data_IF_950468806835
#
_entry.id   IF_950468806835
#
_cell.length_a   1.000
_cell.length_b   1.000
_cell.length_c   1.000
_cell.angle_alpha   90.00
_cell.angle_beta   90.00
_cell.angle_gamma   90.00
#
_symmetry.space_group_name_H-M   'P 1'
#
loop_
_entity.id
_entity.type
_entity.pdbx_description
1 polymer ?
#
# COMPACT_ATOMS: atom_id res chain seq x y z
N UNK A 1 8.79 50.99 48.42
CA UNK A 1 9.81 51.65 49.32
C UNK A 1 10.85 50.72 48.96
N UNK A 2 11.69 50.61 47.32
CA UNK A 2 13.05 51.02 47.52
C UNK A 2 14.24 49.61 48.22
N UNK A 3 14.56 49.40 47.54
CA UNK A 3 16.38 49.06 47.57
C UNK A 3 17.08 48.26 48.79
N UNK A 4 17.52 47.40 48.56
CA UNK A 4 18.92 46.50 47.88
C UNK A 4 19.83 47.11 48.71
N UNK A 5 21.07 45.88 48.34
CA UNK A 5 22.15 45.59 49.01
C UNK A 5 22.72 45.22 50.28
N UNK A 6 23.36 43.80 50.60
CA UNK A 6 24.71 43.12 49.79
C UNK A 6 25.44 43.05 50.69
N UNK A 7 26.42 42.37 50.72
CA UNK A 7 27.86 41.95 51.19
C UNK A 7 27.80 41.31 52.48
N UNK A 8 28.56 39.92 53.03
CA UNK A 8 30.20 39.61 52.31
C UNK A 8 30.23 38.17 52.64
N UNK A 9 31.29 37.69 52.02
CA UNK A 9 32.53 37.33 51.02
C UNK A 9 33.41 36.38 52.23
N UNK A 10 33.60 35.17 51.78
CA UNK A 10 34.77 34.34 51.61
C UNK A 10 34.41 33.01 51.73
N UNK A 11 34.87 32.19 51.45
CA UNK A 11 36.22 31.63 50.53
C UNK A 11 36.61 31.20 49.50
N UNK A 12 37.79 30.98 48.63
CA UNK A 12 38.13 30.27 47.31
C UNK A 12 38.36 28.99 47.86
N UNK A 13 38.68 28.62 46.91
CA UNK A 13 38.76 28.37 45.57
C UNK A 13 38.93 26.30 45.16
N UNK A 14 38.44 26.25 44.17
CA UNK A 14 38.68 25.22 43.25
C UNK A 14 38.64 25.49 41.81
N UNK A 15 39.15 25.91 41.29
CA UNK A 15 39.36 26.04 39.56
C UNK A 15 39.75 24.93 39.20
N UNK A 16 38.53 24.48 38.44
CA UNK A 16 38.44 23.35 37.40
C UNK A 16 37.90 23.91 36.15
N UNK A 17 38.61 24.49 34.93
CA UNK A 17 37.89 25.26 33.58
C UNK A 17 37.50 23.61 33.07
N UNK A 18 36.05 23.99 32.97
CA UNK A 18 35.45 23.11 31.96
C UNK A 18 35.24 24.13 30.41
N UNK A 19 36.15 23.62 29.33
CA UNK A 19 36.01 24.92 28.20
C UNK A 19 34.42 24.24 27.73
N UNK A 20 34.35 25.46 27.14
CA UNK A 20 34.02 25.58 25.44
C UNK A 20 32.44 24.83 25.17
N UNK A 21 31.62 25.07 25.12
CA UNK A 21 30.91 24.73 24.02
C UNK A 21 31.36 24.87 22.25
N UNK A 22 30.97 23.76 21.80
CA UNK A 22 30.91 23.16 20.31
C UNK A 22 31.85 21.92 20.46
N UNK A 23 30.34 20.70 20.48
CA UNK A 23 30.30 19.61 20.23
C UNK A 23 28.81 19.17 19.42
N UNK A 24 28.37 19.77 18.71
CA UNK A 24 27.31 19.47 17.65
C UNK A 24 27.80 19.40 16.82
N UNK A 25 27.98 17.78 17.22
CA UNK A 25 28.58 17.18 15.68
C UNK A 25 27.64 17.05 14.59
N UNK A 26 28.38 17.89 13.82
CA UNK A 26 27.63 18.37 12.37
C UNK A 26 27.07 17.56 11.28
N UNK A 27 28.05 15.81 11.71
CA UNK A 27 27.04 14.92 11.30
C UNK A 27 26.34 14.01 11.28
N UNK A 28 24.99 14.49 11.96
CA UNK A 28 23.68 13.95 11.36
C UNK A 28 24.07 13.20 9.90
N UNK A 29 25.40 12.55 9.82
CA UNK A 29 24.29 11.55 8.21
C UNK A 29 23.17 11.57 8.49
N UNK A 30 22.41 11.70 7.14
CA UNK A 30 21.06 11.47 6.95
C UNK A 30 20.71 10.03 6.91
N UNK A 31 20.10 9.60 7.93
CA UNK A 31 20.24 8.10 7.65
C UNK A 31 19.34 8.06 6.68
N UNK A 32 19.41 7.12 5.87
CA UNK A 32 19.07 7.07 3.99
C UNK A 32 17.66 6.46 4.85
N UNK A 33 16.50 6.98 4.32
CA UNK A 33 15.26 6.44 4.73
C UNK A 33 15.11 5.12 4.30
N UNK A 34 14.69 3.88 4.34
CA UNK A 34 14.02 2.84 3.98
C UNK A 34 12.91 3.54 3.21
N UNK A 35 13.01 2.72 2.00
CA UNK A 35 11.24 2.81 0.70
C UNK A 35 10.37 2.25 0.96
N UNK A 36 9.46 2.75 0.89
CA UNK A 36 8.01 2.07 0.49
C UNK A 36 7.17 2.39 -0.63
N UNK A 37 6.51 1.58 -0.88
CA UNK A 37 5.48 1.90 -1.88
C UNK A 37 3.90 1.94 -1.37
N UNK A 38 3.22 2.85 -1.46
CA UNK A 38 1.89 2.62 -1.13
C UNK A 38 0.83 2.56 -3.22
N UNK A 39 -0.03 1.60 -3.13
CA UNK A 39 -0.93 1.87 -3.78
C UNK A 39 -2.12 1.50 -3.06
N UNK A 40 -2.27 3.25 -3.81
CA UNK A 40 -4.01 3.53 -3.55
C UNK A 40 -5.32 3.53 -4.38
N UNK A 41 -6.25 3.50 -4.57
CA UNK A 41 -7.34 3.46 -5.42
C UNK A 41 -8.91 3.20 -4.68
N UNK A 42 -10.11 3.60 -5.10
CA UNK A 42 -11.01 2.79 -5.06
C UNK A 42 -11.54 1.75 -5.03
N UNK A 43 -12.13 0.78 -4.37
CA UNK A 43 -12.56 -0.70 -4.42
C UNK A 43 -12.90 -0.78 -5.83
N UNK A 44 -12.72 -1.70 -6.60
CA UNK A 44 -12.63 -2.63 -8.03
C UNK A 44 -11.49 -1.92 -8.82
N UNK A 45 -10.50 -1.01 -8.54
CA UNK A 45 -10.26 -0.28 -9.44
C UNK A 45 -8.31 -0.93 -9.37
N UNK A 46 -8.55 -2.17 -9.52
CA UNK A 46 -7.11 -3.18 -9.49
C UNK A 46 -6.14 -2.97 -8.64
N UNK A 47 -6.04 -2.48 -7.76
CA UNK A 47 -5.14 -2.07 -6.51
C UNK A 47 -3.85 -3.52 -6.32
N UNK A 48 -4.70 -4.60 -6.22
CA UNK A 48 -4.35 -5.89 -6.05
C UNK A 48 -3.27 -6.40 -7.54
N UNK A 49 -3.91 -6.03 -7.96
CA UNK A 49 -3.53 -6.97 -9.36
C UNK A 49 -2.07 -6.12 -9.55
N UNK A 50 -2.07 -4.52 -9.25
CA UNK A 50 -0.90 -3.84 -9.76
C UNK A 50 0.04 -4.48 -8.46
N UNK A 51 -0.05 -4.64 -6.79
CA UNK A 51 1.02 -5.02 -5.98
C UNK A 51 1.85 -6.20 -6.47
N UNK A 52 1.06 -6.95 -6.89
CA UNK A 52 1.53 -8.56 -7.18
C UNK A 52 2.17 -8.30 -8.63
N UNK A 53 1.52 -7.41 -9.86
CA UNK A 53 2.51 -7.07 -11.19
C UNK A 53 3.99 -6.30 -10.43
N UNK A 54 3.58 -5.36 -9.22
CA UNK A 54 5.15 -4.93 -9.20
C UNK A 54 5.83 -6.18 -8.22
N UNK A 55 5.15 -6.70 -7.02
CA UNK A 55 6.07 -7.54 -6.31
C UNK A 55 6.51 -9.18 -7.15
N UNK A 56 6.14 -9.21 -8.34
CA UNK A 56 6.93 -10.26 -9.53
C UNK A 56 7.96 -9.27 -10.42
N UNK A 57 7.93 -7.71 -10.00
CA UNK A 57 8.89 -7.29 -11.06
C UNK A 57 10.00 -6.91 -10.03
N UNK A 58 9.72 -6.87 -8.30
CA UNK A 58 10.57 -5.91 -7.64
C UNK A 58 10.77 -7.12 -6.60
N UNK A 59 12.01 -7.54 -5.87
CA UNK A 59 11.73 -8.41 -4.51
C UNK A 59 11.08 -7.71 -3.67
N UNK A 60 9.52 -7.87 -4.10
CA UNK A 60 8.77 -7.42 -2.84
C UNK A 60 7.61 -8.24 -1.96
N UNK A 61 7.20 -7.58 -1.36
CA UNK A 61 5.92 -8.30 -0.31
C UNK A 61 4.64 -7.40 -0.01
N UNK A 62 3.76 -8.12 -0.33
CA UNK A 62 2.09 -7.00 -0.17
C UNK A 62 1.83 -6.71 1.14
N UNK A 63 1.81 -5.91 2.17
CA UNK A 63 0.83 -5.74 2.90
C UNK A 63 -0.25 -4.85 2.56
N UNK A 64 -1.42 -5.85 3.20
CA UNK A 64 -3.10 -5.75 2.90
C UNK A 64 -3.58 -4.40 3.68
N UNK A 65 -3.84 -3.14 3.13
CA UNK A 65 -4.32 -2.23 3.67
C UNK A 65 -5.99 -1.57 3.87
N UNK A 66 -6.92 -2.99 3.48
CA UNK A 66 -8.46 -2.74 3.49
C UNK A 66 -8.81 -3.64 5.24
N UNK A 67 -9.18 -2.82 5.75
CA UNK A 67 -10.27 -3.06 6.68
C UNK A 67 -10.85 -4.57 7.13
N UNK A 68 -11.81 -4.84 5.84
CA UNK A 68 -12.34 -5.86 5.49
C UNK A 68 -11.78 -7.69 5.55
N UNK A 69 -10.36 -7.08 4.38
CA UNK A 69 -9.50 -7.84 4.12
C UNK A 69 -8.62 -8.86 5.34
N UNK A 70 -8.71 -7.72 6.39
CA UNK A 70 -7.31 -8.33 7.74
C UNK A 70 -8.45 -9.73 8.20
N UNK A 71 -9.86 -9.83 8.48
CA UNK A 71 -9.76 -11.04 8.41
C UNK A 71 -10.05 -12.19 8.09
N UNK A 72 -10.17 -13.30 9.05
CA UNK A 72 -10.32 -15.08 8.41
C UNK A 72 -12.01 -14.63 7.61
N UNK A 73 -11.71 -15.63 6.76
CA UNK A 73 -13.25 -15.91 6.00
C UNK A 73 -13.60 -14.57 5.19
N UNK A 74 -14.91 -15.10 5.04
CA UNK A 74 -15.94 -14.07 3.56
C UNK A 74 -14.75 -13.51 2.59
N UNK A 75 -14.26 -14.24 2.09
CA UNK A 75 -13.05 -14.61 0.78
C UNK A 75 -13.72 -13.49 -0.60
N UNK A 76 -14.71 -14.02 -0.49
CA UNK A 76 -15.76 -13.83 -1.92
C UNK A 76 -16.39 -12.31 -1.34
N UNK A 77 -16.83 -12.19 -0.18
CA UNK A 77 -17.64 -10.72 0.23
C UNK A 77 -16.74 -9.96 0.28
N UNK A 78 -15.35 -10.25 0.93
CA UNK A 78 -14.22 -8.70 0.76
C UNK A 78 -13.49 -8.80 -0.26
N UNK A 79 -13.32 -9.80 -1.11
CA UNK A 79 -12.94 -9.56 -2.43
C UNK A 79 -11.28 -9.94 -2.62
N UNK A 80 -10.99 -10.57 -1.50
CA UNK A 80 -9.60 -11.32 -1.26
C UNK A 80 -9.15 -11.42 -2.76
N UNK A 81 -7.54 -11.51 -2.85
CA UNK A 81 -7.30 -12.21 -3.60
C UNK A 81 -6.61 -13.54 -3.42
N UNK A 82 -7.27 -14.39 -4.64
CA UNK A 82 -7.02 -15.90 -4.45
C UNK A 82 -5.80 -16.59 -4.48
N UNK A 83 -5.53 -17.89 -3.96
CA UNK A 83 -4.07 -18.02 -3.64
C UNK A 83 -3.32 -18.21 -5.39
N UNK A 84 -3.97 -18.09 -6.26
CA UNK A 84 -3.38 -18.46 -7.93
C UNK A 84 -3.71 -16.89 -8.31
N UNK A 85 -4.31 -16.09 -7.86
CA UNK A 85 -3.99 -14.29 -8.68
C UNK A 85 -2.99 -13.98 -7.54
N UNK A 86 -2.76 -14.58 -6.35
CA UNK A 86 -1.78 -13.97 -5.36
C UNK A 86 0.04 -14.47 -6.23
N UNK A 87 0.25 -15.11 -7.36
CA UNK A 87 1.25 -15.24 -8.11
C UNK A 87 2.81 -16.30 -7.45
N UNK A 88 2.15 -16.48 -5.78
CA UNK A 88 3.35 -16.66 -4.97
C UNK A 88 4.06 -15.54 -3.91
N UNK A 89 3.25 -14.54 -4.88
CA UNK A 89 4.06 -13.24 -3.69
C UNK A 89 3.40 -13.49 -2.10
N UNK A 90 4.30 -13.55 -1.65
CA UNK A 90 3.57 -13.07 -0.04
C UNK A 90 3.11 -11.93 0.57
N UNK A 91 2.06 -12.21 0.99
CA UNK A 91 1.28 -11.19 1.73
C UNK A 91 0.73 -11.17 2.99
N UNK A 92 1.27 -9.90 3.66
CA UNK A 92 0.96 -9.69 5.11
C UNK A 92 -0.49 -8.78 5.37
N UNK A 93 -1.49 -9.36 6.55
CA UNK A 93 -2.26 -8.64 6.57
C UNK A 93 -3.32 -8.94 6.11
N UNK A 94 -3.42 -9.88 5.44
CA UNK A 94 -4.55 -10.48 4.69
C UNK A 94 -5.06 -11.85 5.20
N UNK A 95 -6.12 -11.98 5.57
CA UNK A 95 -6.89 -13.18 6.51
C UNK A 95 -6.59 -13.35 7.53
N UNK A 96 -5.63 -12.66 8.79
CA UNK A 96 -5.31 -12.88 9.93
C UNK A 96 -5.96 -12.87 11.13
N UNK A 97 -6.97 -11.60 11.36
CA UNK A 97 -7.55 -11.37 11.96
C UNK A 97 -9.03 -11.80 12.32
N UNK A 98 -9.10 -12.42 13.72
CA UNK A 98 -10.77 -12.97 13.84
C UNK A 98 -11.71 -12.29 13.51
N UNK A 99 -12.93 -13.18 13.17
CA UNK A 99 -14.37 -12.43 12.40
C UNK A 99 -14.90 -11.42 13.50
N UNK A 100 -14.74 -11.96 14.74
CA UNK A 100 -15.37 -11.28 16.19
C UNK A 100 -14.40 -10.32 16.98
N UNK A 101 -13.62 -10.19 16.48
CA UNK A 101 -12.91 -9.01 17.24
C UNK A 101 -12.62 -7.62 16.46
N UNK A 102 -12.94 -6.33 16.95
CA UNK A 102 -12.53 -5.21 16.06
C UNK A 102 -11.26 -5.00 16.09
N UNK A 103 -10.79 -4.50 14.53
CA UNK A 103 -9.43 -4.22 14.11
C UNK A 103 -9.26 -2.78 14.40
N UNK A 104 -8.91 -2.07 14.74
CA UNK A 104 -8.77 -0.59 14.35
C UNK A 104 -7.25 0.46 13.96
N UNK A 105 -7.71 1.72 13.44
CA UNK A 105 -6.66 1.99 12.93
C UNK A 105 -5.15 1.96 13.82
N UNK A 106 -5.75 1.98 14.94
CA UNK A 106 -3.93 1.87 15.24
C UNK A 106 -3.50 0.28 15.78
N UNK A 107 -3.97 -0.80 16.10
CA UNK A 107 -4.01 -1.73 15.60
C UNK A 107 -2.94 -2.05 14.01
N UNK A 108 -4.16 -1.56 13.12
CA UNK A 108 -3.75 -1.82 11.71
C UNK A 108 -2.23 -1.10 11.40
N UNK A 109 -1.73 0.22 12.51
CA UNK A 109 -0.43 1.05 12.70
C UNK A 109 0.58 0.02 13.15
N UNK A 110 0.29 -0.75 14.12
CA UNK A 110 1.22 -1.37 14.80
C UNK A 110 2.05 -2.52 14.02
N UNK A 111 0.48 -3.04 13.66
CA UNK A 111 0.98 -4.43 12.73
C UNK A 111 1.52 -4.27 11.73
N UNK A 112 1.04 -2.93 10.65
CA UNK A 112 1.69 -3.00 9.29
C UNK A 112 2.86 -2.35 9.54
N UNK A 113 3.40 -1.64 10.63
CA UNK A 113 4.94 -1.17 11.28
C UNK A 113 6.23 -2.24 11.16
N UNK A 114 5.19 -3.29 11.86
CA UNK A 114 6.21 -4.72 12.43
C UNK A 114 6.17 -4.87 11.03
N UNK A 115 5.24 -5.21 9.97
CA UNK A 115 5.26 -6.07 8.97
C UNK A 115 6.45 -5.28 7.82
N UNK A 116 6.14 -4.30 7.55
CA UNK A 116 7.21 -3.40 6.92
C UNK A 116 8.52 -3.74 7.25
N UNK A 117 8.90 -3.43 8.20
CA UNK A 117 10.29 -3.72 9.55
C UNK A 117 10.65 -5.03 9.26
N UNK A 118 10.20 -5.92 9.21
CA UNK A 118 10.46 -7.35 9.11
C UNK A 118 11.05 -7.54 7.26
N UNK A 119 9.69 -7.20 6.46
CA UNK A 119 10.12 -7.11 4.65
C UNK A 119 11.24 -6.52 4.20
N UNK A 120 11.88 -4.80 4.72
CA UNK A 120 12.81 -4.25 4.91
C UNK A 120 14.21 -5.48 5.18
N UNK A 121 14.17 -5.72 6.10
CA UNK A 121 15.41 -6.65 7.12
C UNK A 121 15.58 -7.60 6.08
N UNK A 122 14.82 -8.43 5.58
CA UNK A 122 15.15 -9.67 4.69
C UNK A 122 15.54 -9.02 3.34
N UNK A 123 15.90 -7.62 3.39
CA UNK A 123 16.22 -6.95 1.88
C UNK A 123 15.20 -6.98 0.58
N UNK A 124 13.49 -7.04 1.07
CA UNK A 124 12.91 -6.80 0.06
C UNK A 124 12.33 -5.21 0.39
N UNK A 125 11.28 -5.01 -0.75
CA UNK A 125 10.34 -4.03 -0.59
C UNK A 125 9.11 -4.07 -0.35
N UNK A 126 8.69 -3.34 0.77
CA UNK A 126 7.08 -3.11 1.20
C UNK A 126 6.49 -2.40 0.18
N UNK A 127 5.42 -3.15 -0.28
CA UNK A 127 4.73 -2.44 -0.99
C UNK A 127 3.26 -2.52 -0.23
N UNK A 128 2.40 -1.56 0.51
CA UNK A 128 1.38 -1.70 1.04
C UNK A 128 0.14 -0.97 0.17
N UNK A 129 -1.05 -2.12 0.13
CA UNK A 129 -2.27 -2.32 -0.83
C UNK A 129 -3.28 -1.73 -0.23
N UNK A 130 -4.40 -1.17 -0.57
CA UNK A 130 -5.92 -1.37 -0.07
C UNK A 130 -6.37 -0.04 -0.19
N UNK A 131 -8.02 -0.46 0.06
CA UNK A 131 -9.35 0.57 -0.04
C UNK A 131 -9.19 1.72 1.26
N UNK A 132 -8.37 1.56 2.38
CA UNK A 132 -8.79 1.84 3.67
C UNK A 132 -7.91 3.01 3.49
N UNK A 133 -8.11 4.07 3.06
CA UNK A 133 -7.36 5.27 3.39
C UNK A 133 -7.19 5.59 4.33
N UNK A 134 -7.85 5.43 5.51
CA UNK A 134 -7.99 6.06 7.35
C UNK A 134 -6.73 4.98 7.58
N UNK A 135 -6.35 4.28 7.31
CA UNK A 135 -5.16 3.18 7.62
C UNK A 135 -4.22 3.85 7.28
N UNK A 136 -3.87 4.01 5.54
CA UNK A 136 -2.72 4.41 5.28
C UNK A 136 -2.48 5.76 5.70
N UNK A 137 -3.19 6.76 5.90
CA UNK A 137 -3.37 7.82 6.41
C UNK A 137 -2.68 7.83 7.85
N UNK A 138 -3.00 7.34 8.84
CA UNK A 138 -2.59 6.95 10.38
C UNK A 138 -1.68 6.34 9.98
N UNK A 139 -1.15 5.53 9.12
CA UNK A 139 0.27 4.98 9.51
C UNK A 139 1.37 6.01 9.18
N UNK A 140 1.25 6.40 7.62
CA UNK A 140 1.62 7.36 7.03
C UNK A 140 2.01 8.89 7.44
N UNK A 141 1.01 9.04 7.80
CA UNK A 141 1.27 10.86 8.26
C UNK A 141 0.75 10.91 9.94
N UNK A 142 0.79 9.62 10.55
CA UNK A 142 -0.06 10.46 12.04
C UNK A 142 1.30 9.32 12.81
N UNK A 143 1.95 8.65 12.60
CA UNK A 143 3.32 7.54 13.06
C UNK A 143 4.54 8.64 12.69
N UNK A 144 5.02 9.24 14.09
CA UNK A 144 6.62 9.45 13.53
C UNK A 144 7.32 9.06 13.54
N UNK A 145 7.57 7.62 14.53
CA UNK A 145 8.32 6.86 14.18
C UNK A 145 8.22 6.18 12.41
N UNK A 146 7.39 5.57 11.95
CA UNK A 146 7.32 5.41 10.45
C UNK A 146 8.08 6.80 9.59
N UNK A 147 7.28 7.43 10.00
CA UNK A 147 7.92 9.14 9.39
C UNK A 147 9.62 9.02 9.31
N UNK A 148 10.13 8.46 9.93
CA UNK A 148 11.63 9.02 10.38
C UNK A 148 12.13 7.85 9.78
N UNK A 149 11.76 6.55 9.84
CA UNK A 149 12.70 5.33 9.00
C UNK A 149 12.39 5.29 7.97
N UNK A 150 10.72 5.71 7.23
CA UNK A 150 10.45 5.49 6.00
C UNK A 150 10.35 6.77 4.65
N UNK A 151 10.67 6.23 3.52
CA UNK A 151 10.38 7.33 2.53
C UNK A 151 9.27 6.67 1.70
N UNK A 152 7.83 7.43 1.49
CA UNK A 152 6.86 6.59 0.55
C UNK A 152 6.76 6.83 -0.78
N UNK A 153 6.68 6.17 -1.71
CA UNK A 153 6.32 6.62 -2.49
C UNK A 153 4.80 5.91 -3.15
N UNK A 154 3.61 7.40 -3.69
CA UNK A 154 2.33 7.26 -3.41
C UNK A 154 1.83 6.96 -5.15
N UNK A 155 1.47 5.36 -5.93
CA UNK A 155 1.00 5.88 -6.52
C UNK A 155 -0.84 5.31 -6.39
N UNK A 156 -1.12 6.13 -7.29
CA UNK A 156 -3.31 5.91 -7.18
C UNK A 156 -3.54 5.66 -8.44
N UNK A 157 -4.46 4.75 -8.67
CA UNK A 157 -4.74 3.57 -9.51
C UNK A 157 -6.29 4.66 -9.60
N UNK A 158 -6.74 4.89 -10.32
CA UNK A 158 -7.58 5.82 -10.84
C UNK A 158 -8.20 5.10 -12.13
N UNK A 159 -9.94 5.68 -11.60
CA UNK A 159 -10.73 5.30 -12.89
C UNK A 159 -12.02 5.95 -13.02
N UNK A 160 -12.37 6.75 -13.90
CA UNK A 160 -13.56 7.45 -14.20
C UNK A 160 -14.73 6.49 -13.52
N UNK A 161 -15.36 7.58 -12.39
CA UNK A 161 -16.62 6.88 -11.77
C UNK A 161 -17.57 6.17 -12.10
N UNK A 162 -18.00 6.40 -13.35
CA UNK A 162 -19.68 5.62 -14.01
C UNK A 162 -18.89 4.45 -14.54
N UNK A 163 -17.75 4.51 -14.84
CA UNK A 163 -17.20 3.26 -15.71
C UNK A 163 -17.04 2.34 -14.52
N UNK A 164 -16.16 2.83 -13.41
CA UNK A 164 -15.49 2.22 -12.34
C UNK A 164 -17.14 1.50 -11.38
N UNK A 165 -18.27 2.51 -11.62
CA UNK A 165 -19.83 1.89 -10.80
C UNK A 165 -20.09 0.92 -12.03
N UNK A 166 -20.34 0.77 -13.19
CA UNK A 166 -20.72 -0.05 -13.66
C UNK A 166 -19.74 -2.09 -12.97
N UNK A 167 -18.39 -1.46 -13.35
CA UNK A 167 -17.76 -2.19 -13.41
C UNK A 167 -17.48 -3.04 -11.49
N UNK A 168 -17.88 -2.35 -10.29
CA UNK A 168 -18.15 -2.74 -9.34
C UNK A 168 -19.43 -3.01 -8.82
N UNK A 169 -20.42 -2.81 -9.85
CA UNK A 169 -22.44 -3.48 -9.57
C UNK A 169 -21.73 -4.91 -10.28
N UNK A 170 -21.27 -5.27 -11.83
CA UNK A 170 -21.26 -6.32 -12.34
C UNK A 170 -20.64 -7.14 -11.56
N UNK A 171 -19.37 -6.72 -10.77
CA UNK A 171 -18.58 -7.31 -9.63
C UNK A 171 -19.31 -8.13 -9.04
N UNK A 172 -20.19 -7.44 -8.51
CA UNK A 172 -21.11 -8.35 -7.31
C UNK A 172 -22.15 -9.45 -8.16
N UNK A 173 -22.24 -9.06 -9.25
CA UNK A 173 -23.07 -10.75 -9.95
C UNK A 173 -21.84 -11.56 -10.36
N UNK A 174 -20.73 -11.44 -10.24
CA UNK A 174 -19.68 -12.60 -10.02
C UNK A 174 -19.40 -13.11 -8.80
N UNK A 175 -19.57 -11.96 -7.56
CA UNK A 175 -19.55 -12.26 -6.36
C UNK A 175 -20.55 -13.64 -6.51
N UNK A 176 -22.02 -13.15 -6.22
CA UNK A 176 -22.90 -14.32 -6.42
C UNK A 176 -23.29 -15.33 -6.90
N UNK A 177 -22.33 -15.19 -8.36
CA UNK A 177 -22.51 -16.60 -9.16
C UNK A 177 -21.32 -17.39 -7.96
N UNK A 178 -20.35 -16.96 -7.77
CA UNK A 178 -18.96 -17.43 -7.53
C UNK A 178 -19.47 -18.07 -5.23
N UNK A 179 -20.37 -17.72 -4.82
CA UNK A 179 -21.14 -18.16 -4.01
C UNK A 179 -21.12 -17.46 -2.86
N UNK A 180 -21.46 -16.07 -2.73
CA UNK A 180 -21.61 -14.70 -1.89
C UNK A 180 -22.11 -15.19 -1.20
N UNK A 181 -23.56 -15.55 -1.21
CA UNK A 181 -24.78 -16.69 -0.51
C UNK A 181 -24.62 -17.24 0.29
N UNK A 182 -23.67 -18.07 -0.30
CA UNK A 182 -23.83 -19.46 0.71
C UNK A 182 -22.74 -19.05 1.41
N UNK A 183 -21.39 -18.01 1.22
CA UNK A 183 -20.07 -17.50 2.22
C UNK A 183 -21.02 -17.00 3.17
N UNK A 184 -21.81 -16.08 3.11
CA UNK A 184 -22.42 -15.18 4.39
C UNK A 184 -23.62 -16.03 4.94
N UNK A 185 -24.24 -16.65 4.39
CA UNK A 185 -25.40 -17.84 4.89
C UNK A 185 -24.16 -18.84 6.39
N UNK A 186 -23.12 -19.07 6.10
CA UNK A 186 -22.16 -20.21 7.06
C UNK A 186 -21.77 -19.26 8.05
N UNK A 187 -21.75 -17.72 7.99
CA UNK A 187 -21.62 -16.71 9.30
C UNK A 187 -22.41 -16.13 9.75
N UNK A 188 -23.61 -16.54 9.00
CA UNK A 188 -25.54 -15.80 9.75
C UNK A 188 -25.80 -16.25 11.08
N UNK A 189 -26.21 -15.19 11.82
CA UNK A 189 -26.44 -15.67 12.99
C UNK A 189 -27.66 -14.48 13.52
N UNK A 190 -28.39 -15.02 13.56
CA UNK A 190 -30.22 -13.96 14.05
C UNK A 190 -29.71 -13.21 14.75
N UNK A 191 -29.16 -13.31 16.23
CA UNK A 191 -28.44 -12.08 17.00
C UNK A 191 -27.69 -12.10 16.83
N UNK A 192 -26.75 -11.86 15.75
CA UNK A 192 -25.38 -10.83 15.31
C UNK A 192 -25.58 -9.76 15.71
N UNK A 193 -24.49 -8.68 15.91
CA UNK A 193 -24.40 -7.26 15.87
C UNK A 193 -23.53 -7.28 14.73
N UNK A 194 -24.04 -6.77 13.35
CA UNK A 194 -23.32 -5.80 12.31
C UNK A 194 -22.36 -4.62 12.11
N UNK A 195 -22.97 -4.69 13.57
CA UNK A 195 -21.60 -2.88 13.83
C UNK A 195 -20.18 -3.38 14.16
N UNK A 196 -19.69 -4.17 14.33
CA UNK A 196 -18.56 -4.67 14.96
C UNK A 196 -17.79 -5.93 13.64
N UNK A 197 -16.65 -6.09 14.16
CA UNK A 197 -15.64 -7.03 13.50
C UNK A 197 -15.80 -7.11 11.45
N UNK A 198 -15.73 -8.57 11.49
CA UNK A 198 -15.81 -8.32 10.01
C UNK A 198 -17.72 -8.70 9.12
N UNK A 199 -18.20 -8.53 10.06
CA UNK A 199 -19.42 -8.81 10.22
C UNK A 199 -20.27 -7.05 9.48
N UNK A 200 -19.17 -6.07 9.53
CA UNK A 200 -19.72 -4.62 8.70
C UNK A 200 -19.31 -4.73 7.22
N UNK A 201 -18.40 -5.69 6.57
CA UNK A 201 -18.70 -5.76 5.51
C UNK A 201 -19.76 -5.62 4.39
N UNK A 202 -20.08 -4.90 3.84
CA UNK A 202 -20.87 -5.07 2.70
C UNK A 202 -21.36 -6.05 1.72
N UNK A 203 -22.75 -6.91 1.92
CA UNK A 203 -23.08 -8.33 1.74
C UNK A 203 -23.43 -8.52 2.99
N UNK A 204 -22.68 -8.75 4.09
CA UNK A 204 -23.24 -9.07 4.90
C UNK A 204 -24.62 -8.78 6.06
N UNK A 205 -24.63 -7.65 6.16
CA UNK A 205 -25.82 -6.59 6.63
C UNK A 205 -26.84 -6.62 5.69
N UNK A 206 -26.81 -6.70 4.41
CA UNK A 206 -27.57 -6.73 3.17
C UNK A 206 -28.39 -8.01 3.30
N UNK A 207 -27.89 -9.00 3.17
CA UNK A 207 -28.21 -10.25 3.51
C UNK A 207 -28.96 -11.08 4.66
N UNK A 208 -29.01 -10.34 5.49
CA UNK A 208 -29.99 -10.64 6.72
C UNK A 208 -31.11 -11.00 6.39
N UNK A 209 -32.17 -9.94 5.59
CA UNK A 209 -33.37 -9.88 5.43
C UNK A 209 -33.69 -11.57 4.75
N UNK A 210 -33.10 -11.91 4.00
CA UNK A 210 -32.72 -13.01 2.88
C UNK A 210 -32.97 -14.15 3.57
N UNK A 211 -31.97 -14.19 4.66
CA UNK A 211 -31.53 -15.25 5.47
C UNK A 211 -32.51 -15.57 6.43
N UNK A 212 -32.72 -14.69 6.81
CA UNK A 212 -33.90 -14.91 8.14
C UNK A 212 -35.68 -15.50 7.51
N UNK A 213 -35.77 -14.88 5.97
CA UNK A 213 -36.96 -15.39 5.50
C UNK A 213 -36.47 -17.04 4.59
N UNK A 214 -35.14 -17.55 4.43
CA UNK A 214 -35.08 -18.95 4.36
C UNK A 214 -35.17 -19.74 6.13
N UNK A 215 -34.96 -19.10 6.92
CA UNK A 215 -35.37 -19.79 8.23
C UNK A 215 -37.08 -19.80 8.59
N UNK A 216 -37.40 -18.61 8.27
CA UNK A 216 -39.72 -18.71 8.55
C UNK A 216 -39.25 -19.79 6.82
N UNK A 217 -40.26 -20.91 7.73
CA UNK A 217 -40.96 -21.53 6.79
C UNK A 217 -42.73 -20.79 6.06
N UNK A 218 -42.71 -19.57 6.59
CA UNK A 218 -43.73 -18.80 6.19
C UNK A 218 -43.74 -18.11 4.63
N UNK A 219 -42.27 -17.64 4.28
CA UNK A 219 -42.32 -17.38 2.78
C UNK A 219 -42.25 -18.44 1.94
N UNK A 220 -42.57 -17.79 0.74
CA UNK A 220 -43.24 -18.59 -0.39
C UNK A 220 -41.19 -18.26 -0.83
N UNK A 221 -41.18 -19.46 -2.36
CA UNK A 221 -39.79 -19.46 -2.99
C UNK A 221 -40.35 -18.06 -3.60
N UNK A 222 -41.24 -17.35 -4.45
CA UNK A 222 -40.96 -16.31 -5.22
C UNK A 222 -41.07 -14.91 -3.73
N UNK A 223 -41.59 -15.07 -2.97
CA UNK A 223 -40.95 -13.83 -2.02
C UNK A 223 -39.33 -13.94 -1.30
N UNK A 224 -39.18 -15.13 -1.48
CA UNK A 224 -37.72 -15.36 -1.12
C UNK A 224 -36.67 -14.54 -2.37
N UNK A 225 -37.28 -15.28 -3.39
CA UNK A 225 -36.56 -14.85 -4.59
C UNK A 225 -36.41 -13.37 -4.53
N UNK A 226 -37.91 -12.54 -4.88
CA UNK A 226 -37.83 -11.39 -4.55
C UNK A 226 -36.73 -10.23 -3.25
N UNK A 227 -36.62 -11.02 -2.12
CA UNK A 227 -35.86 -10.47 -1.21
C UNK A 227 -34.53 -10.95 -1.40
N UNK A 228 -33.98 -12.06 -2.04
CA UNK A 228 -32.88 -11.75 -2.47
C UNK A 228 -31.82 -10.57 -3.68
N UNK A 229 -32.94 -10.71 -4.72
CA UNK A 229 -32.62 -9.41 -5.23
C UNK A 229 -32.64 -8.20 -5.07
N UNK A 230 -33.77 -8.03 -4.01
CA UNK A 230 -33.53 -6.87 -3.07
C UNK A 230 -32.38 -6.48 -2.44
N UNK A 231 -31.87 -7.58 -1.84
CA UNK A 231 -30.28 -7.45 -1.11
C UNK A 231 -29.35 -7.18 -1.68
N UNK A 232 -29.48 -8.48 -3.25
CA UNK A 232 -28.41 -7.86 -4.22
C UNK A 232 -28.12 -6.42 -5.32
N UNK A 233 -29.07 -5.96 -4.94
CA UNK A 233 -29.16 -4.71 -5.46
C UNK A 233 -28.78 -3.66 -4.71
N UNK A 234 -29.05 -4.16 -3.27
CA UNK A 234 -28.53 -2.80 -2.46
C UNK A 234 -27.16 -2.98 -2.21
N UNK A 235 -26.22 -4.30 -2.36
CA UNK A 235 -25.41 -4.05 -1.78
C UNK A 235 -24.48 -3.95 -2.77
N UNK A 236 -24.56 -3.84 -4.38
CA UNK A 236 -24.69 -3.07 -5.40
C UNK A 236 -24.69 -1.61 -5.14
N UNK A 237 -25.97 -1.13 -4.84
CA UNK A 237 -25.63 0.58 -4.65
C UNK A 237 -24.82 0.72 -3.34
N UNK A 238 -24.76 -0.20 -2.28
CA UNK A 238 -23.85 0.22 -1.13
C UNK A 238 -22.14 0.03 -1.50
N UNK A 239 -21.87 -0.76 -2.79
CA UNK A 239 -21.04 -0.55 -3.03
C UNK A 239 -20.17 0.60 -3.87
N UNK A 240 -20.97 0.47 -4.78
CA UNK A 240 -21.05 1.87 -5.43
C UNK A 240 -20.98 3.50 -4.64
N UNK A 241 -21.40 3.35 -3.46
CA UNK A 241 -21.34 4.40 -2.61
C UNK A 241 -20.06 4.24 -1.98
N UNK A 242 -19.52 3.20 -1.59
CA UNK A 242 -18.07 3.00 -1.20
C UNK A 242 -16.86 3.47 -2.11
N UNK A 243 -17.13 3.01 -3.50
CA UNK A 243 -16.39 3.80 -4.48
C UNK A 243 -16.54 5.29 -4.20
N UNK A 244 -17.30 5.97 -4.36
CA UNK A 244 -17.74 7.09 -4.70
C UNK A 244 -16.65 8.05 -3.60
N UNK A 245 -16.80 7.31 -1.60
CA UNK A 245 -16.75 7.66 -1.11
C UNK A 245 -14.93 7.88 -1.05
N UNK A 246 -14.25 6.28 -1.17
CA UNK A 246 -13.26 6.27 -1.39
C UNK A 246 -12.81 7.39 -2.44
N UNK A 247 -12.96 7.74 -3.57
CA UNK A 247 -12.30 8.44 -4.64
C UNK A 247 -12.67 9.69 -3.79
N UNK A 248 -13.39 10.47 -3.17
CA UNK A 248 -13.22 11.99 -2.30
C UNK A 248 -12.00 11.69 -1.22
N UNK A 249 -12.07 10.72 -0.81
CA UNK A 249 -11.38 10.16 0.68
C UNK A 249 -9.72 10.51 -0.38
N UNK A 250 -8.93 9.72 -1.36
CA UNK A 250 -8.39 9.78 -1.68
C UNK A 250 -7.72 11.44 -2.64
N UNK A 251 -8.71 12.35 -3.27
CA UNK A 251 -8.56 13.29 -3.88
C UNK A 251 -8.10 14.42 -2.39
N UNK A 252 -9.01 14.13 -1.35
CA UNK A 252 -8.71 15.13 -0.06
C UNK A 252 -7.10 14.96 0.34
N UNK A 253 -6.46 13.03 0.28
CA UNK A 253 -5.49 13.01 0.61
C UNK A 253 -4.57 13.63 -0.17
N UNK A 254 -4.85 13.56 -1.55
CA UNK A 254 -3.75 14.03 -2.31
C UNK A 254 -3.58 15.91 -1.96
N UNK A 255 -4.52 16.36 -1.42
CA UNK A 255 -4.24 17.76 -0.91
C UNK A 255 -3.39 18.01 0.30
N UNK A 256 -3.98 16.85 1.02
CA UNK A 256 -3.57 16.74 2.58
C UNK A 256 -1.91 16.23 2.68
N UNK A 257 -1.31 15.84 1.26
CA UNK A 257 0.07 14.87 1.11
C UNK A 257 0.46 16.06 0.34
N UNK A 258 1.73 16.60 0.19
CA UNK A 258 2.32 18.06 -0.21
C UNK A 258 3.51 16.60 -0.97
N UNK A 259 3.23 15.41 -0.78
CA UNK A 259 3.88 14.56 -1.76
C UNK A 259 3.26 14.15 -2.99
N UNK A 260 4.14 13.98 -4.27
CA UNK A 260 3.83 14.08 -5.64
C UNK A 260 2.97 12.28 -5.53
N UNK A 261 1.46 12.08 -5.51
CA UNK A 261 0.80 10.80 -5.49
C UNK A 261 0.87 11.02 -7.12
N UNK A 262 1.48 9.73 -7.92
CA UNK A 262 1.71 9.43 -9.14
C UNK A 262 0.13 8.58 -9.35
N UNK A 263 -0.73 9.75 -10.46
CA UNK A 263 -1.69 9.32 -10.91
C UNK A 263 -1.86 7.86 -12.17
N UNK A 264 -2.12 7.27 -11.94
CA UNK A 264 -2.34 6.07 -13.20
C UNK A 264 -4.15 6.26 -13.56
N UNK A 265 -3.99 6.45 -14.75
CA UNK A 265 -5.42 6.18 -15.05
C UNK A 265 -5.41 5.21 -16.15
N UNK A 266 -6.43 4.13 -15.32
CA UNK A 266 -6.44 2.68 -15.75
C UNK A 266 -8.32 2.70 -16.59
N UNK A 267 -9.17 4.15 -16.44
CA UNK A 267 -9.96 3.68 -17.45
C UNK A 267 -10.58 2.95 -18.57
N UNK A 268 -9.22 3.40 -19.69
CA UNK A 268 -8.87 2.68 -20.83
C UNK A 268 -9.18 0.89 -20.60
N UNK A 269 -8.37 0.69 -19.94
CA UNK A 269 -8.22 -0.73 -19.22
C UNK A 269 -9.71 -1.56 -18.86
N UNK A 270 -10.70 -0.87 -18.59
CA UNK A 270 -11.86 -1.45 -18.15
C UNK A 270 -12.74 -1.16 -19.21
N UNK A 271 -12.69 -0.49 -20.28
CA UNK A 271 -13.39 -0.12 -21.56
C UNK A 271 -12.93 -1.57 -22.51
N UNK A 272 -11.62 -2.32 -22.45
CA UNK A 272 -11.47 -3.37 -23.01
C UNK A 272 -11.75 -4.69 -22.68
N UNK A 273 -11.52 -5.84 -23.38
CA UNK A 273 -11.30 -7.47 -23.04
C UNK A 273 -10.47 -7.95 -23.24
N UNK A 274 -10.17 -9.11 -22.31
CA UNK A 274 -9.31 -10.30 -22.52
C UNK A 274 -7.63 -9.12 -23.09
N UNK A 275 -7.21 -9.83 -23.87
CA UNK A 275 -5.86 -9.48 -24.06
C UNK A 275 -5.70 -7.86 -24.54
N UNK A 276 -6.87 -7.37 -24.76
CA UNK A 276 -6.88 -5.63 -24.97
C UNK A 276 -6.25 -4.92 -23.47
N UNK A 277 -7.49 -5.46 -22.98
CA UNK A 277 -6.86 -5.27 -21.41
C UNK A 277 -6.01 -4.73 -20.95
N UNK A 278 -5.02 -6.07 -21.16
CA UNK A 278 -4.23 -7.20 -20.66
C UNK A 278 -3.39 -5.87 -21.17
N UNK A 279 -3.27 -5.35 -22.24
CA UNK A 279 -2.12 -4.40 -23.02
C UNK A 279 -2.33 -3.61 -22.57
N UNK A 280 -3.04 -2.80 -22.32
CA UNK A 280 -3.72 -1.24 -22.11
C UNK A 280 -3.40 -1.31 -20.49
N UNK A 281 -3.31 -1.96 -19.38
CA UNK A 281 -2.91 -2.47 -18.59
C UNK A 281 -1.62 -2.41 -18.16
N UNK A 282 -0.74 -2.84 -18.93
CA UNK A 282 0.71 -2.82 -18.52
C UNK A 282 0.99 -1.89 -19.72
N UNK A 283 0.80 -1.39 -20.33
CA UNK A 283 1.02 0.14 -21.33
C UNK A 283 0.81 1.42 -20.30
N UNK A 284 -0.64 1.82 -19.55
CA UNK A 284 -1.13 3.00 -18.49
C UNK A 284 -0.67 2.63 -17.24
N UNK A 285 -1.16 1.54 -16.57
CA UNK A 285 -1.05 1.47 -15.19
C UNK A 285 0.93 0.41 -14.77
N UNK A 286 1.02 -0.90 -15.38
CA UNK A 286 1.60 -1.49 -14.64
C UNK A 286 3.43 -0.90 -14.94
N UNK A 287 3.46 -0.70 -16.46
CA UNK A 287 4.33 -0.27 -17.35
C UNK A 287 5.19 1.50 -16.15
N UNK A 288 4.15 2.33 -16.33
CA UNK A 288 4.58 3.17 -15.87
C UNK A 288 5.05 3.38 -14.56
N UNK A 289 3.85 2.31 -13.52
CA UNK A 289 4.53 2.10 -12.42
C UNK A 289 5.86 1.59 -12.18
N UNK A 290 6.39 0.87 -12.85
CA UNK A 290 7.52 0.06 -12.95
C UNK A 290 8.57 1.37 -12.98
N UNK A 291 8.32 2.14 -13.97
CA UNK A 291 9.72 2.91 -14.02
C UNK A 291 9.37 3.90 -12.95
N UNK A 292 8.12 4.69 -12.48
CA UNK A 292 8.42 5.55 -11.31
C UNK A 292 8.94 4.70 -9.90
N UNK A 293 8.91 3.57 -9.57
CA UNK A 293 9.27 3.14 -8.75
C UNK A 293 10.83 2.53 -8.86
N UNK A 294 11.27 2.27 -10.28
CA UNK A 294 12.20 2.30 -10.47
C UNK A 294 13.16 3.75 -10.04
N UNK A 295 12.37 4.47 -10.71
CA UNK A 295 13.34 5.63 -10.31
C UNK A 295 13.74 6.18 -8.86
N UNK A 296 12.23 6.16 -8.08
CA UNK A 296 12.41 5.95 -6.37
C UNK A 296 13.06 5.00 -5.56
N UNK A 297 13.46 3.82 -6.11
CA UNK A 297 14.42 3.20 -5.70
C UNK A 297 16.15 3.14 -5.87
N UNK A 298 16.81 4.00 -7.22
CA UNK A 298 17.83 4.09 -7.54
C UNK A 298 18.20 5.75 -7.67
N UNK A 299 17.31 6.71 -7.18
CA UNK A 299 17.22 8.05 -7.72
C UNK A 299 18.91 8.59 -6.72
N UNK A 300 18.73 7.93 -5.50
CA UNK A 300 19.55 7.91 -4.58
C UNK A 300 21.13 7.45 -4.79
N UNK A 301 21.38 6.29 -5.84
CA UNK A 301 22.67 5.53 -5.58
C UNK A 301 23.03 6.26 -7.14
N UNK A 302 22.36 7.05 -8.01
CA UNK A 302 22.96 8.07 -8.98
C UNK A 302 23.31 9.11 -7.78
N UNK A 303 23.00 9.62 -7.25
CA UNK A 303 23.54 11.20 -6.27
C UNK A 303 24.35 10.79 -5.74
N UNK A 304 24.81 9.44 -5.07
CA UNK A 304 25.83 8.94 -4.50
C UNK A 304 27.12 8.80 -4.89
N UNK A 305 26.88 8.29 -6.92
CA UNK A 305 27.78 8.03 -7.72
C UNK A 305 28.62 9.30 -8.08
N UNK A 306 27.30 10.36 -8.22
CA UNK A 306 27.94 11.41 -8.68
C UNK A 306 28.70 12.64 -7.65
N UNK A 307 28.68 12.19 -6.42
CA UNK A 307 29.52 13.16 -5.10
C UNK A 307 30.81 12.71 -5.05
N UNK A 308 30.89 11.51 -5.56
CA UNK A 308 32.07 10.73 -5.33
C UNK A 308 33.33 11.94 -6.36
N UNK A 309 34.47 12.28 -5.87
CA UNK A 309 35.27 12.96 -6.42
C UNK A 309 36.04 12.39 -7.40
N UNK A 310 36.10 12.11 -8.78
CA UNK A 310 37.11 11.60 -9.32
C UNK A 310 38.27 12.01 -8.73
N UNK A 311 38.77 11.09 -8.28
CA UNK A 311 40.52 11.32 -7.94
C UNK A 311 41.57 11.22 -9.26
N UNK A 312 42.31 12.58 -9.42
CA UNK A 312 42.91 12.92 -11.25
C UNK A 312 44.13 11.59 -11.03
N UNK A 313 43.98 10.30 -11.56
CA UNK A 313 45.11 9.54 -12.16
C UNK A 313 46.01 10.48 -12.85
N UNK A 314 47.47 10.73 -12.38
CA UNK A 314 48.38 11.09 -13.11
C UNK A 314 49.22 10.07 -13.84
N UNK A 315 48.58 10.52 -15.39
CA UNK A 315 49.40 9.25 -16.10
C UNK A 315 50.91 10.14 -16.22
N UNK A 316 51.94 9.41 -15.67
CA UNK A 316 52.92 9.88 -16.36
C UNK A 316 53.17 8.90 -17.22
N UNK A 317 53.17 10.25 -18.39
CA UNK A 317 54.24 9.50 -19.92
C UNK A 317 55.41 9.29 -19.67
N UNK A 318 56.00 8.12 -19.88
CA UNK A 318 56.75 7.53 -20.37
C UNK A 318 57.04 7.34 -21.96
N UNK A 319 57.60 7.63 -22.88
CA UNK A 319 58.02 7.15 -23.91
C UNK A 319 59.41 7.21 -24.30
N UNK A 320 59.76 5.85 -24.66
CA UNK A 320 61.15 5.48 -25.57
C UNK A 320 60.72 4.32 -26.32
N UNK A 321 60.87 4.42 -27.67
CA UNK A 321 61.09 3.58 -29.33
C UNK A 321 61.96 2.04 -29.13
N UNK A 322 61.21 1.51 -30.29
CA UNK A 322 61.98 0.68 -31.06
C UNK A 322 61.85 -1.02 -31.13
N UNK A 323 61.46 -1.58 -31.75
CA UNK A 323 61.56 -1.63 -33.09
C UNK A 323 60.87 -2.69 -33.94
N UNK A 324 60.58 -2.27 -35.14
CA UNK A 324 59.81 -3.38 -36.04
C UNK A 324 60.59 -5.14 -36.37
N UNK A 325 59.83 -5.92 -37.01
CA UNK A 325 58.58 -6.74 -37.75
C UNK A 325 58.96 -8.42 -38.04
N UNK A 326 58.47 -8.75 -38.32
CA UNK A 326 57.18 -9.60 -38.33
C UNK A 326 56.44 -11.20 -38.54
N UNK A 327 55.83 -12.15 -38.49
CA UNK A 327 55.24 -12.94 -38.74
C UNK A 327 53.82 -13.50 -38.87
N UNK A 328 52.95 -12.97 -39.53
CA UNK A 328 52.29 -14.57 -40.71
C UNK A 328 51.68 -15.19 -39.98
N UNK A 329 50.24 -15.50 -40.43
CA UNK A 329 49.00 -16.81 -40.46
C UNK A 329 48.81 -16.90 -39.19
N UNK A 330 47.30 -17.29 -39.41
CA UNK A 330 46.17 -17.72 -39.96
C UNK A 330 44.86 -17.76 -39.37
N UNK A 331 43.77 -17.42 -40.03
CA UNK A 331 42.39 -18.15 -40.34
C UNK A 331 41.83 -18.78 -39.62
N UNK A 332 40.55 -18.73 -39.46
CA UNK A 332 39.53 -19.53 -39.65
C UNK A 332 39.22 -20.58 -38.76
N UNK A 333 38.54 -20.64 -37.35
CA UNK A 333 36.97 -21.10 -37.17
C UNK A 333 35.86 -20.34 -36.68
#
# INVERSE_FOLDING_TARGET
>A
MRLSFSASCKQKQLLVNFPGLNDMDPFITRRRKDKVVVVAGATGTGKSRLSIDLATRFPAEVVNSDKMQVYKGLDIVTNKVTEEECCGVPHHLLGIVDPNVDFTAADFRHHASLAVESIVRRGRLPIIAGGSNSYIKTLVKDDIDFQSKYECCFLWVDVSLPILQSFVSDRVDRMVEAGLVDEVRKLFNPKADYTSGIRRAIGVPEMDPFLRAELSSTANEETRAMILEAAIHEIKANTCKLARYQLQNILSLQNQFQCSMYRLDATEVFLKHGNQADEAWENLVAGPSTMIIGEFLYEDDFMAMAATPASPSVITAASVLGTATPAVAAATH
#
